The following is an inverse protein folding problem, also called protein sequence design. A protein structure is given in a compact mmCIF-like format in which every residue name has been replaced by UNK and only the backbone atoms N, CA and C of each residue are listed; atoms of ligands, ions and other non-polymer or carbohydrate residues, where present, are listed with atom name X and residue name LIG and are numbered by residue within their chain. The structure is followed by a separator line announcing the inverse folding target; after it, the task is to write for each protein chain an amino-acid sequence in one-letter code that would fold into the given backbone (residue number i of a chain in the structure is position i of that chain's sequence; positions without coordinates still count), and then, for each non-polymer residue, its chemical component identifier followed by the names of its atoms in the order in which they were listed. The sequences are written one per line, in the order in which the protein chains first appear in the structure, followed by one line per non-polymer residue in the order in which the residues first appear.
data_IF_416058542148
#
_entry.id   IF_416058542148
#
_cell.length_a   1.000
_cell.length_b   1.000
_cell.length_c   1.000
_cell.angle_alpha   90.00
_cell.angle_beta   90.00
_cell.angle_gamma   90.00
#
_symmetry.space_group_name_H-M   'P 1'
#
loop_
_entity.id
_entity.type
_entity.pdbx_description
1 polymer ?
#
# COMPACT_ATOMS: atom_id res chain seq x y z
N UNK A 1 27.27 -15.56 -0.42
CA UNK A 1 27.00 -15.46 -1.59
C UNK A 1 25.55 -16.56 -1.62
N UNK A 2 24.54 -15.30 -1.80
CA UNK A 2 22.84 -15.54 -2.08
C UNK A 2 23.17 -16.88 -3.29
N UNK A 3 22.82 -18.33 -2.96
CA UNK A 3 22.44 -19.33 -4.40
C UNK A 3 21.45 -18.65 -4.55
N UNK A 4 21.25 -17.99 -6.14
CA UNK A 4 19.95 -17.73 -6.60
C UNK A 4 19.38 -19.10 -7.18
N UNK A 5 18.79 -19.48 -6.60
CA UNK A 5 17.47 -20.59 -7.04
C UNK A 5 16.93 -20.39 -8.31
N UNK A 6 16.68 -20.99 -9.35
CA UNK A 6 16.50 -21.10 -10.22
C UNK A 6 14.93 -21.27 -10.84
N UNK A 7 14.61 -20.66 -11.31
CA UNK A 7 12.90 -20.39 -11.68
C UNK A 7 12.24 -21.97 -11.95
N UNK A 8 11.51 -22.45 -11.46
CA UNK A 8 10.71 -23.87 -11.39
C UNK A 8 9.85 -23.29 -12.33
N UNK A 9 9.72 -24.01 -13.41
CA UNK A 9 8.46 -23.85 -14.46
C UNK A 9 6.92 -24.18 -13.90
N UNK A 10 5.77 -24.17 -14.30
CA UNK A 10 4.84 -24.63 -13.50
C UNK A 10 4.84 -26.10 -13.50
N UNK A 11 5.19 -27.28 -14.03
CA UNK A 11 5.16 -28.36 -13.93
C UNK A 11 5.91 -28.81 -12.53
N UNK A 12 7.24 -28.42 -12.34
CA UNK A 12 8.12 -28.71 -11.51
C UNK A 12 7.27 -27.37 -10.14
N UNK A 13 6.89 -26.50 -10.22
CA UNK A 13 6.35 -26.09 -9.02
C UNK A 13 4.52 -27.07 -8.77
N UNK A 14 4.05 -27.57 -9.61
CA UNK A 14 2.91 -29.27 -9.39
C UNK A 14 3.54 -30.15 -7.99
N UNK A 15 4.64 -30.54 -8.64
CA UNK A 15 5.06 -31.66 -8.30
C UNK A 15 5.73 -31.25 -6.74
N UNK A 16 6.36 -30.05 -6.83
CA UNK A 16 6.87 -29.74 -5.34
C UNK A 16 5.42 -29.07 -4.42
N UNK A 17 4.60 -28.84 -5.00
CA UNK A 17 2.88 -28.49 -4.28
C UNK A 17 2.68 -30.07 -3.75
N UNK A 18 2.52 -30.91 -4.53
CA UNK A 18 1.91 -32.34 -4.06
C UNK A 18 2.94 -33.02 -2.64
N UNK A 19 4.68 -33.05 -3.51
CA UNK A 19 5.98 -33.64 -2.75
C UNK A 19 6.01 -33.13 -1.62
N UNK A 20 5.94 -31.59 -1.39
CA UNK A 20 7.09 -30.98 -0.05
C UNK A 20 5.84 -30.50 0.70
N UNK A 21 4.46 -30.27 0.15
CA UNK A 21 3.41 -29.44 0.77
C UNK A 21 2.07 -30.31 0.88
N UNK A 22 1.77 -31.43 0.21
CA UNK A 22 0.84 -32.51 0.83
C UNK A 22 -0.19 -31.31 -0.02
N UNK A 23 -0.21 -31.06 -0.96
CA UNK A 23 -1.14 -30.19 -1.73
C UNK A 23 -2.51 -30.88 -2.98
N UNK A 24 -3.47 -31.25 -2.34
CA UNK A 24 -3.87 -31.92 -2.81
C UNK A 24 -4.81 -30.95 -4.43
N UNK A 25 -5.00 -31.88 -5.61
CA UNK A 25 -5.63 -31.22 -7.02
C UNK A 25 -6.82 -32.01 -7.27
N UNK A 26 -8.18 -32.17 -6.50
CA UNK A 26 -9.43 -32.97 -6.55
C UNK A 26 -10.13 -32.15 -7.38
N UNK A 27 -10.56 -30.27 -6.54
CA UNK A 27 -11.22 -29.72 -7.35
C UNK A 27 -11.01 -29.10 -8.96
N UNK A 28 -9.66 -28.75 -8.21
CA UNK A 28 -8.47 -28.04 -9.70
C UNK A 28 -7.54 -28.66 -9.93
N UNK A 29 -8.08 -29.75 -11.04
CA UNK A 29 -6.76 -30.68 -11.75
C UNK A 29 -5.71 -29.92 -12.18
N UNK A 30 -4.74 -30.78 -12.15
CA UNK A 30 -3.28 -30.13 -12.11
C UNK A 30 -3.10 -29.54 -13.40
N UNK A 31 -3.85 -29.86 -14.54
CA UNK A 31 -3.25 -29.05 -15.53
C UNK A 31 -3.88 -27.58 -15.62
N UNK A 32 -4.90 -27.63 -14.80
CA UNK A 32 -5.91 -26.21 -14.50
C UNK A 32 -4.92 -25.89 -13.45
N UNK A 33 -4.22 -26.04 -12.84
CA UNK A 33 -3.44 -25.35 -11.72
C UNK A 33 -2.19 -24.99 -12.61
N UNK A 34 -1.63 -25.63 -13.42
CA UNK A 34 -0.90 -25.47 -13.82
C UNK A 34 -0.92 -23.70 -14.91
N UNK A 35 -1.99 -23.53 -15.41
CA UNK A 35 -2.80 -22.58 -16.11
C UNK A 35 -2.91 -21.69 -15.10
N UNK A 36 -3.39 -21.65 -13.88
CA UNK A 36 -3.74 -20.46 -13.08
C UNK A 36 -2.30 -19.89 -12.70
N UNK A 37 -1.23 -21.23 -12.34
CA UNK A 37 0.29 -20.67 -11.95
C UNK A 37 1.11 -19.98 -13.04
N UNK A 38 0.85 -20.46 -14.22
CA UNK A 38 1.03 -19.46 -15.48
C UNK A 38 0.96 -18.00 -15.20
N UNK A 39 -0.49 -17.70 -15.37
CA UNK A 39 -1.35 -16.34 -15.30
C UNK A 39 -0.96 -15.57 -14.19
N UNK A 40 -1.31 -15.81 -13.14
CA UNK A 40 -1.00 -15.56 -11.83
C UNK A 40 0.15 -15.34 -11.03
N UNK A 41 1.59 -16.54 -11.48
CA UNK A 41 2.65 -16.52 -10.86
C UNK A 41 2.31 -16.85 -9.50
N UNK A 42 2.78 -18.50 -8.86
CA UNK A 42 3.25 -19.02 -8.15
C UNK A 42 3.09 -17.65 -6.13
N UNK A 43 4.07 -16.73 -6.78
CA UNK A 43 4.48 -16.06 -5.62
C UNK A 43 2.59 -15.35 -4.99
N UNK A 44 1.59 -15.11 -6.47
CA UNK A 44 0.93 -14.51 -5.81
C UNK A 44 -0.16 -15.42 -5.65
N UNK A 45 0.12 -16.57 -6.20
CA UNK A 45 -1.52 -17.53 -5.64
C UNK A 45 -0.98 -18.46 -4.07
N UNK A 46 0.01 -18.60 -4.07
CA UNK A 46 0.50 -19.12 -2.94
C UNK A 46 0.92 -18.75 -1.68
N UNK A 47 2.30 -18.41 -2.24
CA UNK A 47 3.15 -17.82 -0.99
C UNK A 47 2.25 -16.79 -0.14
N UNK A 48 1.39 -15.71 -0.35
CA UNK A 48 1.04 -14.67 0.73
C UNK A 48 -0.25 -15.74 1.80
N UNK A 49 -1.04 -16.76 1.27
CA UNK A 49 -1.58 -17.37 1.64
C UNK A 49 -1.18 -18.76 2.88
N UNK A 50 -0.07 -18.81 2.60
CA UNK A 50 0.65 -20.28 3.15
C UNK A 50 0.47 -20.55 5.15
N UNK A 51 0.36 -18.97 5.32
CA UNK A 51 -0.05 -18.92 6.58
C UNK A 51 -1.19 -19.54 7.22
N UNK A 52 -2.79 -19.25 6.35
CA UNK A 52 -3.76 -20.04 6.65
C UNK A 52 -3.74 -21.33 7.31
N UNK A 53 -2.83 -22.03 6.22
CA UNK A 53 -2.88 -23.26 6.40
C UNK A 53 -1.72 -23.87 7.33
N UNK A 54 -0.77 -23.05 7.55
CA UNK A 54 0.59 -23.88 8.85
C UNK A 54 -0.10 -23.85 10.17
N UNK A 55 0.23 -25.24 10.62
CA UNK A 55 0.68 -25.52 11.85
C UNK A 55 0.87 -24.16 13.20
N UNK A 56 0.28 -24.32 13.81
CA UNK A 56 0.74 -23.09 14.71
C UNK A 56 0.89 -23.57 16.24
N UNK A 57 2.14 -23.74 17.06
CA UNK A 57 2.40 -23.72 18.90
C UNK A 57 0.92 -22.96 19.78
N UNK A 58 1.04 -23.00 20.57
CA UNK A 58 0.10 -22.47 21.54
C UNK A 58 0.57 -21.28 21.58
N UNK A 59 1.18 -20.56 21.09
CA UNK A 59 1.35 -19.14 21.50
C UNK A 59 0.89 -18.27 19.54
N UNK A 60 0.83 -19.50 19.12
CA UNK A 60 0.20 -18.80 17.54
C UNK A 60 1.16 -18.64 16.79
N UNK A 61 2.54 -19.03 17.08
CA UNK A 61 3.59 -19.19 16.09
C UNK A 61 3.53 -20.40 15.05
N UNK A 62 4.36 -19.99 14.25
CA UNK A 62 4.14 -21.00 12.68
C UNK A 62 5.37 -22.08 12.88
N UNK A 63 4.92 -23.16 13.77
CA UNK A 63 5.64 -24.50 12.95
C UNK A 63 6.44 -24.79 11.82
N UNK A 64 7.76 -24.82 11.70
CA UNK A 64 8.50 -24.81 10.90
C UNK A 64 9.40 -26.29 10.98
N UNK A 65 9.86 -26.82 10.13
CA UNK A 65 10.78 -27.83 9.53
C UNK A 65 11.62 -27.34 8.46
N UNK A 66 13.00 -27.43 8.99
CA UNK A 66 13.79 -27.25 7.91
C UNK A 66 13.41 -25.49 6.82
N UNK A 67 12.89 -24.98 8.04
CA UNK A 67 12.47 -23.57 7.21
C UNK A 67 11.00 -23.81 6.45
N UNK A 68 10.39 -24.96 6.44
CA UNK A 68 9.47 -25.24 6.04
C UNK A 68 8.16 -24.98 6.63
N UNK A 69 6.89 -24.57 5.99
CA UNK A 69 6.06 -24.57 6.54
C UNK A 69 5.38 -25.86 7.04
N UNK A 70 4.80 -26.35 8.24
CA UNK A 70 3.92 -27.59 7.86
C UNK A 70 2.45 -27.03 8.00
N UNK A 71 1.78 -27.94 7.30
CA UNK A 71 0.37 -27.83 7.18
C UNK A 71 -0.38 -28.94 8.30
N UNK A 72 -1.28 -28.20 9.12
CA UNK A 72 -2.09 -29.09 10.34
C UNK A 72 -2.55 -30.21 8.99
N UNK A 73 -3.08 -30.05 7.73
CA UNK A 73 -4.37 -30.84 7.14
C UNK A 73 -3.30 -30.79 5.69
N UNK A 74 -3.50 -31.94 5.18
CA UNK A 74 -3.98 -31.86 3.81
C UNK A 74 -4.46 -30.90 2.94
N UNK A 75 -4.31 -29.73 2.42
CA UNK A 75 -4.70 -28.74 1.83
C UNK A 75 -5.05 -28.76 0.36
N UNK A 76 -6.41 -28.26 -0.21
CA UNK A 76 -6.58 -28.66 -1.44
C UNK A 76 -5.97 -27.47 -2.51
N UNK A 77 -5.65 -27.33 -3.54
CA UNK A 77 -5.20 -26.23 -4.58
C UNK A 77 -6.59 -25.11 -5.05
N UNK A 78 -7.26 -25.39 -4.69
CA UNK A 78 -8.61 -24.65 -5.00
C UNK A 78 -8.94 -23.76 -3.51
N UNK A 79 -8.46 -23.98 -2.20
CA UNK A 79 -8.67 -23.19 -1.08
C UNK A 79 -7.89 -21.73 -1.12
N UNK A 80 -6.54 -22.56 -1.43
CA UNK A 80 -5.58 -20.58 -2.35
C UNK A 80 -6.10 -20.19 -3.22
N UNK A 81 -6.91 -21.00 -3.89
CA UNK A 81 -6.89 -19.69 -5.67
C UNK A 81 -8.19 -19.32 -4.99
N UNK A 82 -9.50 -19.96 -4.13
CA UNK A 82 -10.23 -19.34 -3.59
C UNK A 82 -9.88 -17.89 -2.78
N UNK A 83 -8.95 -18.24 -2.18
CA UNK A 83 -8.36 -16.79 -0.84
C UNK A 83 -7.64 -15.60 -1.84
N UNK A 84 -6.95 -15.99 -3.03
CA UNK A 84 -6.85 -15.16 -3.96
C UNK A 84 -7.40 -14.53 -4.72
N UNK A 85 -8.71 -15.11 -4.85
CA UNK A 85 -10.04 -14.78 -6.15
C UNK A 85 -10.87 -13.85 -4.91
N UNK A 86 -10.74 -14.30 -3.45
CA UNK A 86 -11.73 -13.68 -2.74
C UNK A 86 -10.78 -11.96 -1.91
N UNK A 87 -9.80 -12.32 -2.15
CA UNK A 87 -8.70 -11.41 -1.84
C UNK A 87 -8.70 -10.07 -3.14
N UNK A 88 -8.54 -10.54 -4.48
CA UNK A 88 -8.71 -9.74 -5.55
C UNK A 88 -10.50 -8.88 -5.88
N UNK A 89 -11.14 -9.85 -5.61
CA UNK A 89 -12.48 -9.22 -5.59
C UNK A 89 -12.64 -7.64 -4.88
N UNK A 90 -11.93 -7.64 -3.80
CA UNK A 90 -12.12 -6.73 -3.25
C UNK A 90 -11.37 -5.01 -3.57
N UNK A 91 -10.12 -5.38 -4.71
CA UNK A 91 -9.79 -4.55 -5.25
C UNK A 91 -10.21 -3.33 -5.74
N UNK A 92 -11.35 -3.27 -6.85
CA UNK A 92 -12.18 -2.49 -7.24
C UNK A 92 -12.85 -1.29 -6.59
N UNK A 93 -13.01 -2.13 -5.35
CA UNK A 93 -14.01 -1.14 -4.18
C UNK A 93 -13.31 -0.23 -3.55
N UNK A 94 -11.80 -1.18 -3.29
CA UNK A 94 -10.90 -0.24 -2.74
C UNK A 94 -9.83 0.90 -3.25
N UNK A 95 -9.85 0.54 -4.50
CA UNK A 95 -9.40 1.54 -5.53
C UNK A 95 -10.02 2.97 -5.53
N UNK A 96 -11.15 2.27 -5.55
CA UNK A 96 -12.18 3.30 -5.71
C UNK A 96 -12.49 4.78 -4.98
N UNK A 97 -12.17 4.14 -3.36
CA UNK A 97 -12.11 4.30 -1.93
C UNK A 97 -11.44 5.06 -2.59
N UNK A 98 -10.25 4.68 -2.44
CA UNK A 98 -8.81 4.91 -2.63
C UNK A 98 -8.24 6.43 -3.34
N UNK A 99 -9.02 6.71 -4.88
CA UNK A 99 -8.85 7.56 -5.37
C UNK A 99 -9.90 8.54 -5.27
N UNK A 100 -10.96 8.25 -4.99
CA UNK A 100 -11.90 9.08 -3.98
C UNK A 100 -11.14 9.83 -3.04
N UNK A 101 -10.83 9.61 -2.03
CA UNK A 101 -9.94 9.86 -0.76
C UNK A 101 -8.89 10.72 -1.45
N UNK A 102 -7.53 10.20 -2.63
CA UNK A 102 -6.65 11.09 -3.27
C UNK A 102 -6.73 12.19 -3.51
N UNK A 103 -8.02 11.87 -4.79
CA UNK A 103 -8.58 13.25 -5.08
C UNK A 103 -8.75 14.07 -4.20
N UNK A 104 -9.74 14.16 -3.39
CA UNK A 104 -10.31 15.25 -2.37
C UNK A 104 -8.78 15.58 -1.60
N UNK A 105 -8.33 14.62 -1.05
CA UNK A 105 -6.66 15.41 0.01
C UNK A 105 -5.70 16.31 -1.06
N UNK A 106 -5.77 15.98 -2.72
CA UNK A 106 -4.78 16.81 -2.78
C UNK A 106 -5.32 18.03 -3.11
N UNK A 107 -7.13 18.33 -3.27
CA UNK A 107 -7.23 19.38 -3.76
C UNK A 107 -7.79 20.37 -2.85
N UNK A 108 -8.18 19.88 -1.35
CA UNK A 108 -8.08 20.53 -0.25
C UNK A 108 -6.79 20.63 0.09
N UNK A 109 -5.77 20.47 0.04
CA UNK A 109 -4.40 20.81 0.32
C UNK A 109 -3.74 22.06 -0.58
N UNK A 110 -4.08 21.86 -1.96
CA UNK A 110 -4.00 22.84 -2.84
C UNK A 110 -4.66 24.39 -2.86
N UNK A 111 -5.68 24.14 -2.58
CA UNK A 111 -6.48 25.36 -2.16
C UNK A 111 -6.09 26.26 -0.86
N UNK A 112 -6.01 25.18 0.14
CA UNK A 112 -5.25 25.65 1.43
C UNK A 112 -4.19 26.24 1.58
N UNK A 113 -2.91 25.89 0.66
CA UNK A 113 -1.98 26.03 0.62
C UNK A 113 -2.27 27.72 -0.62
N UNK A 114 -2.54 27.72 -1.67
CA UNK A 114 -2.15 28.74 -2.32
C UNK A 114 -3.13 30.05 -1.69
N UNK A 115 -4.26 29.49 -1.09
CA UNK A 115 -5.31 30.56 0.02
C UNK A 115 -4.14 31.27 1.09
N UNK A 116 -4.00 30.34 2.10
CA UNK A 116 -3.07 30.46 2.88
C UNK A 116 -1.45 31.53 3.50
N UNK A 117 -0.71 31.25 1.70
CA UNK A 117 0.04 31.38 1.71
C UNK A 117 0.26 32.89 0.77
N UNK A 118 -0.90 32.84 0.40
CA UNK A 118 -0.80 34.29 -1.21
C UNK A 118 0.13 33.86 -2.14
N UNK A 119 0.13 32.59 -2.64
CA UNK A 119 0.97 32.46 -3.29
C UNK A 119 0.33 32.82 -4.74
N UNK A 120 0.99 33.72 -5.71
CA UNK A 120 0.45 33.87 -6.76
C UNK A 120 1.15 33.81 -8.28
N UNK A 121 2.17 33.15 -8.17
CA UNK A 121 2.98 32.79 -9.27
C UNK A 121 3.99 31.41 -9.14
N UNK A 122 4.68 31.26 -9.73
CA UNK A 122 5.27 29.65 -10.11
C UNK A 122 6.74 29.77 -9.02
N UNK A 123 7.13 30.93 -8.87
CA UNK A 123 8.49 30.91 -7.94
C UNK A 123 7.93 30.82 -7.12
N UNK A 124 7.08 31.81 -6.39
CA UNK A 124 6.38 31.49 -5.30
C UNK A 124 5.89 30.01 -4.68
N UNK A 125 5.41 29.68 -5.53
CA UNK A 125 5.41 28.08 -5.14
C UNK A 125 6.17 27.33 -5.27
N UNK A 126 7.41 27.51 -6.18
CA UNK A 126 8.89 26.61 -6.05
C UNK A 126 9.49 26.72 -4.73
N UNK A 127 9.88 28.16 -4.07
CA UNK A 127 10.10 28.63 -3.13
C UNK A 127 9.53 28.39 -1.67
N UNK A 128 8.47 28.63 -2.06
CA UNK A 128 7.14 27.57 -1.03
C UNK A 128 7.53 25.65 -0.34
N UNK A 129 8.16 25.57 -1.48
CA UNK A 129 7.68 23.80 -1.59
C UNK A 129 9.32 23.84 -0.83
N UNK A 130 10.32 24.15 -1.73
CA UNK A 130 11.54 24.30 -1.16
C UNK A 130 12.01 24.56 0.26
N UNK A 131 11.03 25.42 1.12
CA UNK A 131 11.22 25.78 2.56
C UNK A 131 10.39 24.79 3.10
N UNK A 132 9.78 23.92 2.71
CA UNK A 132 8.65 22.87 3.49
C UNK A 132 9.72 21.83 3.01
N UNK A 133 10.60 21.53 2.07
CA UNK A 133 11.00 20.36 2.20
C UNK A 133 12.52 20.45 2.97
N UNK A 134 12.92 21.48 3.33
CA UNK A 134 13.89 21.81 4.71
C UNK A 134 12.75 21.44 6.36
N UNK A 135 12.42 21.71 6.13
CA UNK A 135 11.39 21.12 7.50
C UNK A 135 10.44 19.59 7.54
N UNK A 136 11.11 18.34 6.38
CA UNK A 136 10.64 17.50 6.68
C UNK A 136 11.67 16.95 7.39
N UNK A 137 10.77 15.90 8.59
CA UNK A 137 11.84 14.94 9.32
C UNK A 137 12.35 13.51 8.18
N UNK A 138 14.28 13.52 8.62
CA UNK A 138 14.34 12.52 7.82
C UNK A 138 14.75 11.59 8.17
N UNK A 139 14.36 10.99 9.66
CA UNK A 139 14.70 10.40 10.53
C UNK A 139 13.87 8.37 10.01
N UNK A 140 13.36 8.98 9.33
CA UNK A 140 13.20 7.29 8.04
C UNK A 140 13.74 7.06 6.89
N UNK A 141 14.14 5.72 6.55
CA UNK A 141 14.67 5.71 4.81
C UNK A 141 13.42 5.84 4.14
N UNK A 142 12.39 6.03 4.71
CA UNK A 142 10.89 6.17 3.68
C UNK A 142 10.66 7.48 3.57
N UNK A 143 11.28 8.50 4.13
CA UNK A 143 10.95 10.14 3.95
C UNK A 143 12.39 9.81 2.96
N UNK A 144 13.90 9.73 3.03
CA UNK A 144 14.30 9.90 1.75
C UNK A 144 13.86 9.67 0.37
N UNK A 145 13.62 8.18 0.26
CA UNK A 145 12.79 7.72 -1.00
C UNK A 145 11.36 8.79 -1.88
N UNK A 146 10.80 9.76 -0.40
CA UNK A 146 9.53 10.94 -1.31
C UNK A 146 10.16 11.61 -1.48
N UNK A 147 11.12 11.94 -0.32
CA UNK A 147 12.21 13.65 -0.72
C UNK A 147 12.68 13.20 -2.63
N UNK A 148 13.05 12.47 -2.64
CA UNK A 148 13.45 12.21 -4.12
C UNK A 148 12.55 12.31 -5.03
N UNK A 149 11.53 11.63 -5.14
CA UNK A 149 10.31 12.02 -5.82
C UNK A 149 9.75 13.38 -5.72
N UNK A 150 9.94 14.09 -4.71
CA UNK A 150 9.12 15.29 -4.17
C UNK A 150 9.98 16.10 -5.06
N UNK A 151 11.40 16.18 -5.24
CA UNK A 151 11.97 16.87 -5.87
C UNK A 151 12.19 16.69 -7.22
N UNK A 152 12.00 16.05 -7.75
CA UNK A 152 11.33 15.39 -9.18
C UNK A 152 10.47 15.89 -9.48
N UNK A 153 9.44 15.96 -9.10
CA UNK A 153 8.19 17.18 -9.10
C UNK A 153 8.44 18.19 -9.29
N UNK A 154 9.01 18.62 -8.52
CA UNK A 154 9.77 20.36 -8.00
C UNK A 154 10.48 20.51 -9.67
N UNK A 155 11.25 19.69 -9.54
CA UNK A 155 12.15 19.81 -11.08
C UNK A 155 11.21 20.15 -12.48
N UNK A 156 10.71 19.17 -12.11
CA UNK A 156 9.49 19.16 -13.33
C UNK A 156 8.56 20.37 -13.64
N UNK A 157 8.25 20.69 -12.68
CA UNK A 157 7.36 22.30 -12.11
C UNK A 157 8.45 23.23 -12.93
N UNK A 158 9.62 23.40 -12.47
CA UNK A 158 10.42 24.55 -13.15
C UNK A 158 10.52 24.56 -14.58
N UNK A 159 10.25 23.19 -15.18
CA UNK A 159 10.41 22.81 -16.77
C UNK A 159 9.12 23.08 -17.72
N UNK A 160 8.30 23.00 -16.61
CA UNK A 160 6.80 22.48 -17.37
C UNK A 160 5.52 24.07 -17.70
N UNK A 161 5.93 24.64 -16.31
CA UNK A 161 4.86 25.54 -16.30
C UNK A 161 5.47 26.92 -16.93
N UNK A 162 3.92 27.47 -17.75
CA UNK A 162 3.97 28.37 -18.56
C UNK A 162 2.50 28.88 -18.19
N UNK A 163 1.84 28.77 -17.40
CA UNK A 163 0.83 29.12 -17.14
C UNK A 163 -0.47 28.85 -15.46
N UNK A 164 -0.69 30.06 -15.36
CA UNK A 164 -1.44 29.74 -13.87
C UNK A 164 -2.57 28.40 -13.59
N UNK A 165 -2.79 27.96 -14.66
CA UNK A 165 -4.00 26.94 -14.82
C UNK A 165 -2.54 25.16 -14.27
N UNK A 166 -1.80 25.49 -14.35
CA UNK A 166 -0.31 25.00 -14.35
C UNK A 166 -0.15 24.23 -12.68
N UNK A 167 -0.44 25.56 -11.42
CA UNK A 167 -0.03 25.51 -10.30
C UNK A 167 -0.89 24.03 -9.46
N UNK A 168 -2.55 24.32 -9.92
CA UNK A 168 -3.16 23.35 -9.41
C UNK A 168 -2.95 21.99 -10.00
N UNK A 169 -2.70 22.18 -11.67
CA UNK A 169 -2.26 21.31 -11.90
C UNK A 169 -0.96 19.92 -11.40
N UNK A 170 0.18 21.12 -10.74
CA UNK A 170 0.70 20.44 -10.06
C UNK A 170 0.62 18.94 -8.59
N UNK A 171 -0.56 19.87 -8.04
CA UNK A 171 -1.27 18.83 -6.71
C UNK A 171 -1.69 17.62 -7.89
N UNK A 172 -2.32 18.05 -8.72
CA UNK A 172 -3.21 16.98 -9.09
C UNK A 172 -2.37 15.32 -9.63
N UNK A 173 -1.02 16.39 -10.44
CA UNK A 173 0.24 15.06 -10.52
C UNK A 173 0.30 13.99 -9.81
N UNK A 174 0.79 14.33 -8.77
CA UNK A 174 1.23 14.57 -7.60
C UNK A 174 0.73 12.62 -7.19
N UNK A 175 1.81 11.79 -6.63
CA UNK A 175 0.96 10.82 -5.74
C UNK A 175 0.29 10.99 -4.15
N UNK A 176 -0.93 10.31 -3.72
CA UNK A 176 -0.97 10.56 -2.19
C UNK A 176 0.23 10.54 -1.21
N UNK A 177 0.95 9.68 -1.90
CA UNK A 177 2.52 9.92 -0.63
C UNK A 177 3.07 11.18 -1.02
N UNK A 178 3.15 11.73 -2.41
CA UNK A 178 4.31 13.04 -2.05
C UNK A 178 3.39 13.90 -1.55
N UNK A 179 1.98 14.12 -1.81
CA UNK A 179 0.80 15.11 -1.30
C UNK A 179 1.14 14.76 0.65
N UNK A 180 1.41 13.10 1.06
CA UNK A 180 1.68 13.13 2.58
C UNK A 180 2.89 13.80 3.23
N UNK A 181 4.11 13.62 2.22
CA UNK A 181 5.05 14.23 2.43
C UNK A 181 4.94 15.39 2.25
N UNK A 182 4.74 16.48 1.41
CA UNK A 182 4.36 18.40 1.75
C UNK A 182 3.62 18.17 2.74
N UNK A 183 2.22 17.54 3.34
CA UNK A 183 1.81 17.84 4.24
C UNK A 183 2.64 17.86 5.53
N UNK A 184 3.51 16.74 5.76
CA UNK A 184 4.18 16.75 6.69
C UNK A 184 5.10 17.80 7.15
N UNK A 185 5.71 18.88 6.20
CA UNK A 185 6.76 19.96 5.68
C UNK A 185 5.94 21.10 6.24
N UNK A 186 4.55 20.82 5.83
CA UNK A 186 4.03 22.55 6.28
C UNK A 186 3.86 22.78 7.83
N UNK A 187 3.96 23.92 8.41
CA UNK A 187 3.88 24.79 8.96
C UNK A 187 2.93 24.62 9.87
N UNK A 188 2.80 24.13 11.17
CA UNK A 188 1.82 23.55 12.37
C UNK A 188 0.57 24.31 12.41
N UNK A 189 0.28 25.25 12.17
CA UNK A 189 -0.98 26.17 11.70
C UNK A 189 -2.06 25.50 10.57
N UNK A 190 -1.01 25.73 9.25
CA UNK A 190 -1.95 25.05 8.43
C UNK A 190 -2.19 23.46 8.33
N UNK A 191 -1.41 22.77 9.18
CA UNK A 191 -1.59 21.48 9.22
C UNK A 191 -2.70 21.07 10.66
N UNK A 192 -3.22 22.23 11.19
CA UNK A 192 -4.16 22.26 12.00
C UNK A 192 -5.39 22.60 11.07
N UNK A 193 -5.01 23.55 10.65
CA UNK A 193 -6.29 24.09 9.39
C UNK A 193 -6.61 22.99 8.71
N UNK A 194 -5.57 22.21 8.34
CA UNK A 194 -5.62 21.48 7.06
C UNK A 194 -7.01 19.72 7.74
N UNK A 195 -6.13 19.79 8.70
CA UNK A 195 -6.68 18.62 9.78
C UNK A 195 -8.30 18.69 10.36
N UNK A 196 -8.60 20.04 10.83
CA UNK A 196 -10.44 20.47 10.79
C UNK A 196 -11.18 20.46 9.70
N UNK A 197 -10.58 20.64 8.36
CA UNK A 197 -11.23 20.39 6.99
C UNK A 197 -11.16 19.12 6.46
N UNK A 198 -10.53 18.40 6.83
CA UNK A 198 -10.52 16.98 6.22
C UNK A 198 -11.72 16.14 7.68
N UNK A 199 -11.39 17.17 8.98
CA UNK A 199 -12.90 16.43 10.16
C UNK A 199 -14.06 16.62 9.49
N UNK A 200 -14.09 18.12 9.30
CA UNK A 200 -15.60 18.44 8.82
C UNK A 200 -16.08 17.65 7.59
N UNK A 201 -15.34 16.90 6.37
CA UNK A 201 -15.52 16.20 5.46
C UNK A 201 -15.50 14.86 5.88
N UNK A 202 -15.13 14.20 7.40
CA UNK A 202 -15.09 12.91 7.24
C UNK A 202 -13.98 11.64 6.46
N UNK A 203 -13.05 13.21 6.60
CA UNK A 203 -11.31 12.65 5.68
C UNK A 203 -10.50 11.99 7.08
N UNK A 204 -10.68 12.60 8.18
CA UNK A 204 -9.62 12.47 9.29
C UNK A 204 -9.31 11.06 9.72
N UNK A 205 -10.41 10.04 9.45
CA UNK A 205 -10.15 8.93 10.11
C UNK A 205 -10.74 8.99 11.50
N UNK A 206 -11.47 9.83 11.92
CA UNK A 206 -11.61 10.23 13.74
C UNK A 206 -10.65 10.64 14.52
N UNK A 207 -9.38 10.92 13.97
CA UNK A 207 -8.00 11.17 14.72
C UNK A 207 -7.99 12.66 14.79
N UNK A 208 -7.82 13.40 16.31
CA UNK A 208 -7.78 14.39 16.44
C UNK A 208 -6.51 15.13 16.37
N UNK A 209 -4.80 14.13 16.45
CA UNK A 209 -3.80 14.90 16.18
C UNK A 209 -3.27 14.90 15.21
N UNK A 210 -1.92 15.62 14.74
CA UNK A 210 -1.14 15.89 13.07
C UNK A 210 -0.85 14.05 13.33
N UNK A 211 -0.04 14.08 14.01
CA UNK A 211 1.05 12.44 13.70
C UNK A 211 0.21 11.76 13.87
N UNK A 212 -0.99 11.24 14.51
CA UNK A 212 -2.44 10.02 13.77
C UNK A 212 -2.86 10.23 13.14
N UNK A 213 -3.46 11.47 12.26
CA UNK A 213 -3.34 11.66 11.10
C UNK A 213 -2.13 10.85 9.48
N UNK A 214 -1.39 11.94 10.04
CA UNK A 214 -0.10 11.23 8.79
C UNK A 214 0.32 9.76 8.98
N UNK A 215 0.19 8.91 10.36
CA UNK A 215 0.35 7.17 10.10
C UNK A 215 -1.05 6.94 9.68
N UNK A 216 -2.22 7.66 9.57
CA UNK A 216 -3.46 6.69 8.83
C UNK A 216 -3.47 6.92 7.24
N UNK A 217 -3.17 8.18 6.56
CA UNK A 217 -2.83 8.39 5.51
C UNK A 217 -1.48 7.42 5.06
N UNK A 218 -0.67 7.67 5.64
CA UNK A 218 0.44 6.66 5.57
C UNK A 218 -0.03 4.82 5.44
N UNK A 219 -0.98 4.67 6.08
CA UNK A 219 -1.23 3.44 5.96
C UNK A 219 -2.53 2.84 4.86
N UNK A 220 -3.04 4.12 4.37
CA UNK A 220 -3.75 4.14 3.11
C UNK A 220 -2.85 3.92 1.94
N UNK A 221 -1.58 4.73 1.76
CA UNK A 221 -0.71 5.21 1.00
C UNK A 221 0.08 3.76 0.52
N UNK A 222 0.37 2.63 1.57
CA UNK A 222 0.80 1.39 1.43
C UNK A 222 -0.34 0.06 1.08
N UNK A 223 -1.69 0.51 1.38
CA UNK A 223 -2.55 -0.15 0.85
C UNK A 223 -2.92 0.32 -0.89
N UNK A 224 -3.64 1.37 -1.39
CA UNK A 224 -2.93 1.74 -2.64
C UNK A 224 -1.49 1.46 -3.15
N UNK A 225 -0.50 1.56 -3.03
CA UNK A 225 -0.05 0.66 -3.60
C UNK A 225 0.96 -0.82 -3.61
N UNK A 226 0.22 -1.66 -2.65
CA UNK A 226 -0.15 -2.94 -2.78
C UNK A 226 -1.37 -3.13 -3.60
N UNK A 227 -1.99 -2.79 -3.81
CA UNK A 227 -3.61 -2.92 -5.15
C UNK A 227 -3.12 -2.54 -5.96
N UNK A 228 -2.35 -1.42 -6.26
CA UNK A 228 -2.03 -1.11 -7.45
C UNK A 228 -0.82 -1.70 -8.53
N UNK A 229 -0.11 -2.18 -7.32
CA UNK A 229 0.67 -3.58 -8.23
C UNK A 229 0.28 -4.53 -8.32
N UNK A 230 -0.98 -4.99 -7.96
CA UNK A 230 -1.59 -6.24 -8.01
C UNK A 230 -0.68 -7.31 -6.75
N UNK A 231 -0.01 -6.30 -5.38
CA UNK A 231 0.35 -7.22 -4.89
C UNK A 231 -0.60 -8.23 -3.36
N UNK A 232 -0.46 -8.97 -2.91
CA UNK A 232 -1.46 -9.09 -2.05
C UNK A 232 -1.63 -8.36 -0.63
N UNK A 233 -2.61 -7.96 -0.43
CA UNK A 233 -2.96 -7.51 0.88
C UNK A 233 -2.48 -7.90 2.10
N UNK A 234 -2.06 -9.18 1.93
CA UNK A 234 -1.57 -10.05 3.00
C UNK A 234 -0.44 -9.37 3.61
N UNK A 235 0.72 -9.07 2.38
CA UNK A 235 2.02 -8.85 2.90
C UNK A 235 1.82 -7.83 3.89
N UNK A 236 1.08 -7.11 3.55
CA UNK A 236 1.12 -5.44 4.95
C UNK A 236 0.76 -5.90 6.21
N UNK A 237 -0.24 -7.03 6.12
CA UNK A 237 -0.43 -7.56 7.61
C UNK A 237 0.46 -7.98 7.91
N UNK A 238 1.20 -8.99 7.30
CA UNK A 238 2.41 -9.57 7.53
C UNK A 238 3.82 -9.54 6.68
N UNK A 239 4.17 -8.63 7.48
CA UNK A 239 5.53 -7.97 6.98
C UNK A 239 6.80 -8.75 7.21
N UNK A 240 7.28 -9.40 5.55
CA UNK A 240 7.98 -9.61 5.20
C UNK A 240 9.65 -8.96 5.34
N UNK A 241 10.03 -9.19 6.00
CA UNK A 241 11.40 -8.86 5.68
C UNK A 241 12.78 -9.57 4.78
N UNK A 242 12.92 -8.91 3.80
CA UNK A 242 13.24 -8.98 2.71
C UNK A 242 15.05 -9.10 3.44
N UNK A 243 15.54 -8.89 3.88
CA UNK A 243 16.78 -9.09 4.43
C UNK A 243 17.10 -9.87 5.40
N UNK A 244 16.27 -10.75 6.04
CA UNK A 244 16.10 -11.66 6.86
C UNK A 244 15.20 -13.12 6.49
N UNK A 245 14.98 -13.05 4.83
CA UNK A 245 13.85 -13.88 4.42
C UNK A 245 12.83 -14.45 5.86
N UNK A 246 12.44 -13.54 6.83
CA UNK A 246 11.30 -13.73 7.64
C UNK A 246 10.30 -12.98 7.78
N UNK A 247 8.89 -13.71 7.52
CA UNK A 247 7.51 -13.07 7.97
C UNK A 247 7.70 -12.90 9.73
N UNK A 248 8.22 -11.31 9.79
CA UNK A 248 7.91 -10.99 11.36
C UNK A 248 6.02 -10.51 10.99
N UNK A 249 5.67 -10.71 12.56
CA UNK A 249 4.27 -9.95 12.69
C UNK A 249 4.44 -8.86 12.57
N UNK A 250 3.71 -8.19 11.71
CA UNK A 250 3.46 -6.35 11.81
C UNK A 250 3.01 -6.37 13.02
N UNK A 251 3.83 -5.52 14.11
CA UNK A 251 3.36 -4.87 14.93
C UNK A 251 1.71 -3.91 14.85
N UNK A 252 1.28 -3.63 13.66
CA UNK A 252 0.29 -2.72 12.58
C UNK A 252 -0.77 -3.56 12.06
N UNK A 253 -0.59 -5.34 12.65
CA UNK A 253 -1.81 -6.08 11.92
C UNK A 253 -3.26 -5.30 11.79
N UNK A 254 -3.79 -5.42 13.26
CA UNK A 254 -4.97 -4.96 13.34
C UNK A 254 -5.60 -2.95 12.75
N UNK A 255 -4.23 -2.60 12.29
CA UNK A 255 -4.52 -1.31 11.99
C UNK A 255 -4.49 -1.63 10.32
N UNK A 256 -3.74 -2.20 10.09
CA UNK A 256 -4.11 -2.70 8.29
C UNK A 256 -5.25 -3.18 7.83
N UNK A 257 -5.26 -4.25 9.00
CA UNK A 257 -6.94 -5.18 8.63
C UNK A 257 -8.03 -4.22 8.21
N UNK A 258 -8.22 -3.54 10.01
CA UNK A 258 -9.33 -2.66 10.00
C UNK A 258 -9.50 -1.65 8.76
N UNK A 259 -8.15 -0.91 8.41
CA UNK A 259 -8.35 -0.33 7.47
C UNK A 259 -8.82 -1.08 5.84
N UNK A 260 -8.65 -1.87 6.00
CA UNK A 260 -8.65 -2.93 4.42
C UNK A 260 -9.85 -3.55 5.01
N UNK A 261 -10.48 -3.61 5.70
CA UNK A 261 -12.20 -3.80 5.94
C UNK A 261 -12.87 -2.70 5.54
N UNK A 262 -12.47 -1.21 6.10
CA UNK A 262 -13.26 -0.47 5.77
C UNK A 262 -13.26 0.36 4.50
N UNK A 263 -12.54 0.13 4.27
CA UNK A 263 -12.18 0.26 2.08
C UNK A 263 -13.08 -0.51 1.33
N UNK A 264 -13.08 -1.60 2.23
CA UNK A 264 -13.58 -2.94 1.33
C UNK A 264 -15.33 -2.73 1.15
N UNK A 265 -15.62 -1.92 1.92
CA UNK A 265 -17.30 -1.85 1.62
C UNK A 265 -17.40 -0.28 0.72
N UNK A 266 -18.41 -0.48 -0.07
CA UNK A 266 -18.90 0.75 -0.62
C UNK A 266 -19.55 1.82 0.05
N UNK A 267 -18.44 2.69 0.30
CA UNK A 267 -18.90 3.82 0.97
C UNK A 267 -19.39 5.03 0.30
N UNK A 268 -20.47 5.71 0.97
CA UNK A 268 -21.14 6.88 -0.41
C UNK A 268 -19.85 8.07 -0.46
N UNK A 269 -19.16 7.70 -0.23
CA UNK A 269 -17.83 9.20 -0.58
C UNK A 269 -17.37 8.78 -1.96
N UNK A 270 -18.53 7.77 -2.97
CA UNK A 270 -18.11 8.00 -4.04
C UNK A 270 -19.43 8.58 -4.67
N UNK A 271 -20.18 9.47 -4.27
CA UNK A 271 -21.22 10.37 -4.69
C UNK A 271 -20.56 11.87 -4.50
N UNK A 272 -20.16 12.02 -6.16
CA UNK A 272 -19.76 13.56 -6.61
C UNK A 272 -21.13 13.70 -7.63
#
# INVERSE_FOLDING_TARGET
MSMYKPAKNTQSQIEYLKSNKKITFNSIHEEQAQDILFKYNYINVITPYKHHFSKCDKDGNEIKDDGKHIYERDVEFSEYFNLFKDERSKYPIIIKNILGYELRFKSIMAYRILTSTEISNENELIAYLEAIRLRIPLNSDYNHSRLEHMNNHIDQLEKSIKDYADIYCFFDRMSLGVSLTIFSGLDQGLQKQLLKDFERLGMNFGVKNINDFIDKVFTLVAIRNCVMHCNSLEILIRYYNPATHKLRRNRNKKKYAKMINDLSIEKQYAQI
#
